data_IF_519197073164
#
_entry.id   IF_519197073164
#
_cell.length_a   1.000
_cell.length_b   1.000
_cell.length_c   1.000
_cell.angle_alpha   90.00
_cell.angle_beta   90.00
_cell.angle_gamma   90.00
#
_symmetry.space_group_name_H-M   'P 1'
#
loop_
_entity.id
_entity.type
_entity.pdbx_description
1 polymer ?
#
# COMPACT_ATOMS: atom_id res chain seq x y z
N UNK A 1 11.25 2.73 -1.83
CA UNK A 1 9.88 4.13 -1.81
C UNK A 1 9.19 4.40 -0.49
N UNK A 2 9.16 5.61 -0.55
CA UNK A 2 8.88 6.14 0.62
C UNK A 2 6.81 5.96 0.81
N UNK A 3 6.78 5.51 2.13
CA UNK A 3 5.56 4.79 2.62
C UNK A 3 4.86 6.20 2.92
N UNK A 4 3.63 5.98 2.07
CA UNK A 4 2.54 7.38 2.26
C UNK A 4 1.50 6.64 3.27
N UNK A 5 0.70 7.64 3.53
CA UNK A 5 -0.56 7.52 4.38
C UNK A 5 -1.50 6.77 3.62
N UNK A 6 -1.54 7.17 2.54
CA UNK A 6 -2.44 6.28 1.37
C UNK A 6 -1.99 4.93 0.94
N UNK A 7 -0.94 4.89 0.85
CA UNK A 7 -0.24 3.54 0.49
C UNK A 7 -0.66 2.93 1.77
N UNK A 8 -0.23 3.21 3.16
CA UNK A 8 -0.46 2.32 4.49
C UNK A 8 -1.80 1.88 4.38
N UNK A 9 -3.20 2.82 4.52
CA UNK A 9 -4.07 2.58 4.13
C UNK A 9 -4.64 1.99 3.24
N UNK A 10 -4.01 1.67 1.74
CA UNK A 10 -4.30 0.84 1.04
C UNK A 10 -4.35 -1.01 1.61
N UNK A 11 -3.13 -0.74 1.93
CA UNK A 11 -1.95 -2.08 2.73
C UNK A 11 -3.13 -2.62 3.85
N UNK A 12 -3.74 -1.89 4.74
CA UNK A 12 -4.19 -2.22 5.41
C UNK A 12 -6.00 -3.03 5.00
N UNK A 13 -6.14 -2.23 4.10
CA UNK A 13 -7.42 -2.37 3.44
C UNK A 13 -7.29 -3.97 3.02
N UNK A 14 -6.31 -3.89 1.89
CA UNK A 14 -6.20 -5.44 1.51
C UNK A 14 -6.06 -6.24 2.44
N UNK A 15 -5.65 -6.19 3.48
CA UNK A 15 -5.32 -7.40 4.58
C UNK A 15 -6.74 -7.50 5.24
N UNK A 16 -7.20 -6.45 5.73
CA UNK A 16 -8.88 -6.49 6.18
C UNK A 16 -9.49 -7.67 5.04
N UNK A 17 -9.74 -7.02 3.91
CA UNK A 17 -10.44 -7.95 3.07
C UNK A 17 -9.92 -9.44 3.08
N UNK A 18 -8.65 -9.76 3.46
CA UNK A 18 -7.54 -11.32 3.02
C UNK A 18 -8.12 -12.01 4.27
N UNK A 19 -8.46 -10.96 4.99
CA UNK A 19 -8.85 -11.63 6.50
C UNK A 19 -9.78 -11.92 6.92
N UNK A 20 -11.05 -11.07 6.22
CA UNK A 20 -12.30 -11.20 6.11
C UNK A 20 -12.99 -12.63 5.07
N UNK A 21 -12.38 -12.70 3.93
CA UNK A 21 -12.52 -14.11 3.14
C UNK A 21 -11.53 -15.25 3.39
N UNK A 22 -10.74 -15.26 4.56
CA UNK A 22 -9.69 -16.17 5.00
C UNK A 22 -10.61 -16.59 6.36
N UNK A 23 -11.27 -15.90 6.93
CA UNK A 23 -12.16 -16.05 7.98
C UNK A 23 -13.45 -17.31 7.32
N UNK A 24 -14.17 -16.59 5.92
CA UNK A 24 -14.68 -17.87 5.38
C UNK A 24 -14.46 -19.49 5.43
N UNK A 25 -13.51 -18.77 5.10
CA UNK A 25 -12.83 -20.72 4.63
C UNK A 25 -12.59 -21.22 6.21
N UNK A 26 -12.56 -20.72 7.51
CA UNK A 26 -12.70 -21.44 8.21
C UNK A 26 -13.87 -21.94 8.93
N UNK A 27 -15.36 -21.16 8.31
CA UNK A 27 -16.47 -21.64 8.74
C UNK A 27 -17.01 -22.45 7.62
N UNK A 28 -16.00 -22.77 6.36
CA UNK A 28 -16.62 -23.98 5.62
C UNK A 28 -17.32 -25.41 6.06
N UNK A 29 -18.01 -25.94 6.04
CA UNK A 29 -18.67 -26.93 6.61
C UNK A 29 -17.87 -28.45 5.53
N UNK A 30 -17.75 -27.97 4.42
CA UNK A 30 -16.78 -29.06 3.69
C UNK A 30 -15.00 -29.27 3.47
N UNK A 31 -14.83 -28.12 4.67
CA UNK A 31 -13.54 -28.08 4.83
C UNK A 31 -12.74 -29.34 6.09
N UNK A 32 -11.54 -29.42 5.41
CA UNK A 32 -10.87 -30.65 6.80
C UNK A 32 -10.63 -29.72 8.04
N UNK A 33 -10.05 -29.86 8.72
CA UNK A 33 -9.85 -30.05 9.76
C UNK A 33 -8.14 -29.55 10.01
N UNK A 34 -7.27 -29.75 8.80
CA UNK A 34 -5.89 -29.24 8.57
C UNK A 34 -6.23 -28.42 7.63
N UNK A 35 -7.07 -27.63 6.98
CA UNK A 35 -7.65 -26.26 5.92
C UNK A 35 -8.09 -25.01 7.32
N UNK A 36 -8.97 -25.68 8.04
CA UNK A 36 -9.34 -24.68 9.39
C UNK A 36 -7.70 -24.55 10.07
N UNK A 37 -7.56 -25.07 10.62
CA UNK A 37 -6.51 -24.92 11.40
C UNK A 37 -4.90 -23.83 10.53
N UNK A 38 -4.86 -24.36 9.42
CA UNK A 38 -4.20 -23.14 8.50
C UNK A 38 -4.43 -22.10 8.35
N UNK A 39 -5.77 -22.02 7.93
CA UNK A 39 -6.87 -20.45 7.43
C UNK A 39 -6.46 -19.62 8.87
N UNK A 40 -6.63 -20.48 10.00
CA UNK A 40 -6.82 -19.59 11.29
C UNK A 40 -5.05 -19.13 11.69
N UNK A 41 -4.16 -20.65 11.46
CA UNK A 41 -2.89 -19.10 11.24
C UNK A 41 -2.51 -18.57 10.64
N UNK A 42 -2.89 -18.54 9.16
CA UNK A 42 -2.70 -17.48 8.49
C UNK A 42 -3.66 -15.97 8.64
N UNK A 43 -4.26 -16.24 9.34
CA UNK A 43 -5.45 -14.91 9.72
C UNK A 43 -4.45 -14.41 10.75
N UNK A 44 -4.04 -14.96 11.80
CA UNK A 44 -3.25 -14.55 13.13
C UNK A 44 -2.21 -13.70 12.44
N UNK A 45 -1.21 -14.09 11.51
CA UNK A 45 -0.05 -13.71 10.62
C UNK A 45 -0.70 -12.41 10.24
N UNK A 46 -1.57 -12.31 9.56
CA UNK A 46 -2.03 -11.09 9.18
C UNK A 46 -2.90 -10.26 9.98
N UNK A 47 -3.08 -10.29 10.97
CA UNK A 47 -4.03 -9.28 12.20
C UNK A 47 -2.28 -8.50 12.94
N UNK A 48 -1.39 -9.64 12.83
CA UNK A 48 0.05 -8.76 13.23
C UNK A 48 0.32 -7.76 12.59
N UNK A 49 0.27 -8.24 10.93
CA UNK A 49 0.69 -7.40 9.93
C UNK A 49 -0.20 -6.26 9.90
N UNK A 50 -1.41 -6.48 10.14
CA UNK A 50 -2.56 -4.95 10.20
C UNK A 50 -2.22 -4.24 11.50
N UNK A 51 -1.49 -4.90 12.85
CA UNK A 51 -1.51 -4.19 13.81
C UNK A 51 -0.07 -3.12 13.41
N UNK A 52 0.97 -4.01 12.95
CA UNK A 52 2.13 -3.42 12.55
C UNK A 52 2.09 -2.13 11.40
N UNK A 53 1.52 -2.44 9.87
CA UNK A 53 0.83 -1.26 9.68
C UNK A 53 0.12 -0.45 10.53
N UNK A 54 -0.67 -0.19 11.56
CA UNK A 54 -1.62 0.51 11.98
C UNK A 54 -0.70 1.17 13.17
N UNK A 55 0.11 0.86 13.85
CA UNK A 55 1.60 1.39 14.43
C UNK A 55 2.26 2.41 13.16
N UNK A 56 2.45 1.91 12.43
CA UNK A 56 3.52 2.60 11.12
C UNK A 56 2.56 4.01 10.58
N UNK A 57 1.47 3.70 10.68
CA UNK A 57 0.52 4.70 10.50
C UNK A 57 0.55 5.87 11.64
N UNK A 58 -0.03 5.28 12.32
CA UNK A 58 0.01 6.45 13.48
C UNK A 58 1.23 7.44 14.12
N UNK A 59 2.74 6.71 13.60
CA UNK A 59 3.68 7.23 13.67
C UNK A 59 3.82 8.29 12.90
N UNK A 60 3.75 7.91 11.42
CA UNK A 60 3.79 8.62 10.32
C UNK A 60 3.10 10.09 10.48
N UNK A 61 1.53 9.79 11.00
CA UNK A 61 0.65 10.89 11.35
C UNK A 61 0.70 11.55 12.46
N UNK A 62 1.73 11.47 13.55
CA UNK A 62 2.59 11.55 14.70
C UNK A 62 3.54 12.87 14.38
N UNK A 63 4.18 12.18 13.13
CA UNK A 63 5.40 12.90 12.48
C UNK A 63 4.76 13.96 11.62
N UNK A 64 3.72 13.86 11.20
CA UNK A 64 3.19 14.64 9.95
C UNK A 64 2.75 16.29 10.98
N UNK A 65 2.26 15.93 11.43
CA UNK A 65 1.59 16.56 12.92
C UNK A 65 2.77 17.31 13.45
N UNK A 66 3.56 16.74 13.68
CA UNK A 66 4.68 17.27 14.40
C UNK A 66 5.25 18.51 12.92
N UNK A 67 5.18 17.85 12.26
CA UNK A 67 6.55 18.77 11.22
C UNK A 67 7.45 18.11 10.80
N UNK A 68 7.80 16.92 11.54
CA UNK A 68 8.92 16.16 11.45
C UNK A 68 9.03 15.35 10.16
N UNK A 69 8.13 15.10 9.66
CA UNK A 69 7.57 14.85 8.22
C UNK A 69 6.87 15.62 7.70
N UNK A 70 7.25 16.18 5.94
CA UNK A 70 6.13 16.87 4.91
C UNK A 70 6.07 15.91 3.89
N UNK A 71 4.78 16.44 3.98
CA UNK A 71 4.39 15.53 2.36
C UNK A 71 4.84 16.56 1.03
N UNK A 72 5.18 15.93 0.19
CA UNK A 72 6.02 16.98 -1.00
C UNK A 72 5.09 16.41 -2.89
N UNK A 73 4.27 17.28 -2.87
CA UNK A 73 3.51 16.76 -4.12
C UNK A 73 4.67 17.25 -5.13
N UNK A 74 5.08 16.70 -6.15
CA UNK A 74 5.84 16.49 -7.00
C UNK A 74 5.05 17.28 -8.79
N UNK A 75 5.41 17.85 -9.43
CA UNK A 75 4.45 17.73 -10.65
C UNK A 75 5.34 16.76 -12.15
N UNK A 76 4.82 16.16 -12.43
CA UNK A 76 5.24 16.04 -13.83
C UNK A 76 5.85 16.53 -14.70
N UNK A 77 6.92 16.75 -15.05
CA UNK A 77 7.66 17.51 -16.05
C UNK A 77 7.37 16.94 -17.40
N UNK A 78 6.29 17.20 -18.74
CA UNK A 78 6.47 16.71 -19.66
C UNK A 78 6.43 17.76 -20.98
N UNK A 79 7.74 17.07 -21.40
CA UNK A 79 8.38 18.43 -22.04
C UNK A 79 7.85 18.27 -23.95
N UNK A 80 7.14 16.42 -24.22
CA UNK A 80 7.21 16.04 -24.95
C UNK A 80 6.40 16.89 -25.82
N UNK A 81 4.91 17.29 -24.98
CA UNK A 81 4.07 18.15 -25.84
C UNK A 81 3.95 19.65 -25.70
N UNK A 82 5.37 19.97 -25.51
CA UNK A 82 5.05 21.21 -25.93
C UNK A 82 6.18 21.30 -27.00
N UNK A 83 6.01 22.35 -27.71
CA UNK A 83 6.38 22.76 -29.53
C UNK A 83 7.78 23.30 -28.99
N UNK A 84 7.83 24.09 -27.77
CA UNK A 84 9.49 24.93 -27.70
C UNK A 84 10.58 23.85 -26.96
N UNK A 85 10.03 22.52 -26.27
CA UNK A 85 11.07 21.49 -25.96
C UNK A 85 11.82 20.71 -27.53
N UNK A 86 10.67 21.25 -28.66
CA UNK A 86 11.52 20.21 -29.73
C UNK A 86 12.68 20.72 -30.77
N UNK A 87 13.69 20.29 -30.35
CA UNK A 87 14.89 19.95 -31.39
C UNK A 87 15.21 20.19 -32.22
N UNK A 88 14.81 21.59 -33.12
CA UNK A 88 14.97 22.00 -34.40
C UNK A 88 16.22 20.94 -34.73
N UNK A 89 16.26 19.78 -35.66
CA UNK A 89 17.39 19.09 -36.37
C UNK A 89 17.89 19.90 -37.23
N UNK A 90 19.09 20.60 -37.03
CA UNK A 90 20.24 20.83 -37.67
C UNK A 90 20.60 20.29 -38.62
N UNK A 91 20.42 20.84 -40.00
CA UNK A 91 20.94 19.93 -41.20
C UNK A 91 22.09 19.89 -40.95
N UNK A 92 22.80 18.58 -41.00
CA UNK A 92 24.35 18.14 -40.81
C UNK A 92 24.60 18.69 -42.52
N UNK A 93 25.38 19.47 -42.13
CA UNK A 93 26.58 20.02 -43.81
C UNK A 93 27.05 18.78 -43.71
#
# INVERSE_FOLDING_TARGET
>A
MAETVGSIIDKISIIELKIFHMSEQTQRQDASSAHIKESLGKIKIMEIQKKDLACELSLLMKNLAAGKAKLKLYRQFKMYNDPKYRVRAGKKR
#
